data_IF_053056978523
#
_entry.id   IF_053056978523
#
_cell.length_a   1.000
_cell.length_b   1.000
_cell.length_c   1.000
_cell.angle_alpha   90.00
_cell.angle_beta   90.00
_cell.angle_gamma   90.00
#
_symmetry.space_group_name_H-M   'P 1'
#
loop_
_entity.id
_entity.type
_entity.pdbx_description
1 polymer ?
#
# COMPACT_ATOMS: atom_id res chain seq x y z
N UNK A 1 1.77 -0.58 -18.54
CA UNK A 1 1.07 -0.96 -16.90
C UNK A 1 1.36 0.63 -16.57
N UNK A 2 0.91 1.33 -15.17
CA UNK A 2 0.96 2.44 -14.28
C UNK A 2 2.56 2.01 -13.47
N UNK A 3 3.16 2.92 -13.74
CA UNK A 3 4.61 2.85 -12.53
C UNK A 3 4.05 3.76 -11.50
N UNK A 4 3.88 3.61 -10.24
CA UNK A 4 3.66 4.07 -8.53
C UNK A 4 4.81 3.66 -7.58
N UNK A 5 5.00 4.94 -7.58
CA UNK A 5 6.08 4.61 -6.24
C UNK A 5 5.35 5.25 -4.79
N UNK A 6 5.68 4.22 -3.92
CA UNK A 6 5.50 4.35 -3.09
C UNK A 6 6.32 5.32 -1.94
N UNK A 7 6.23 6.75 -1.21
CA UNK A 7 6.89 7.52 -0.47
C UNK A 7 7.50 6.82 0.65
N UNK A 8 6.86 5.17 0.92
CA UNK A 8 7.38 4.81 2.19
C UNK A 8 8.96 5.12 2.96
N UNK A 9 9.53 4.66 1.60
CA UNK A 9 11.08 5.00 1.44
C UNK A 9 11.90 6.51 2.08
N UNK A 10 10.65 7.36 2.09
CA UNK A 10 11.24 8.61 2.46
C UNK A 10 10.59 9.34 3.80
N UNK A 11 9.79 8.15 4.33
CA UNK A 11 9.27 8.49 5.85
C UNK A 11 9.64 9.47 6.79
N UNK A 12 11.50 9.33 6.75
CA UNK A 12 12.03 10.27 8.31
C UNK A 12 12.46 11.25 7.40
N UNK A 13 11.55 12.05 6.64
CA UNK A 13 11.84 13.47 5.66
C UNK A 13 10.82 13.79 5.66
N UNK A 14 10.30 15.37 5.38
CA UNK A 14 9.44 16.01 5.11
C UNK A 14 8.80 15.60 3.12
N UNK A 15 8.04 15.23 2.98
CA UNK A 15 7.53 15.47 1.61
C UNK A 15 7.11 16.75 0.90
N UNK A 16 8.42 16.85 -0.08
CA UNK A 16 8.41 18.09 -0.73
C UNK A 16 8.08 18.22 -2.53
N UNK A 17 8.25 19.30 -2.47
CA UNK A 17 7.89 19.44 -4.17
C UNK A 17 9.25 18.99 -5.28
N UNK A 18 10.34 19.59 -4.76
CA UNK A 18 11.46 19.06 -5.12
C UNK A 18 11.33 17.39 -5.55
N UNK A 19 11.11 16.43 -4.38
CA UNK A 19 10.94 15.18 -4.66
C UNK A 19 10.07 14.69 -5.36
N UNK A 20 8.74 15.35 -5.90
CA UNK A 20 7.97 15.53 -6.28
C UNK A 20 8.44 15.20 -7.83
N UNK A 21 8.88 16.70 -8.11
CA UNK A 21 10.00 16.86 -9.48
C UNK A 21 10.62 15.86 -10.06
N UNK A 22 11.29 15.15 -8.98
CA UNK A 22 12.69 14.66 -9.17
C UNK A 22 11.91 13.09 -9.34
N UNK A 23 11.00 12.72 -8.73
CA UNK A 23 9.93 11.05 -9.37
C UNK A 23 9.45 11.32 -10.70
N UNK A 24 8.98 12.75 -11.02
CA UNK A 24 8.42 12.65 -12.26
C UNK A 24 9.08 12.71 -13.57
N UNK A 25 10.81 13.49 -12.82
CA UNK A 25 11.64 13.40 -13.81
C UNK A 25 11.83 12.08 -14.24
N UNK A 26 12.37 11.23 -13.52
CA UNK A 26 12.63 9.25 -13.20
C UNK A 26 11.76 8.68 -14.32
N UNK A 27 10.40 9.68 -14.70
CA UNK A 27 9.35 8.92 -15.66
C UNK A 27 8.53 7.93 -14.88
N UNK A 28 8.32 8.20 -13.75
CA UNK A 28 7.26 7.61 -12.73
C UNK A 28 6.29 8.80 -12.81
N UNK A 29 4.98 8.33 -13.22
CA UNK A 29 3.62 9.17 -13.51
C UNK A 29 2.81 9.39 -12.33
N UNK A 30 2.82 8.26 -11.56
CA UNK A 30 1.85 8.00 -9.89
C UNK A 30 2.37 7.62 -8.81
N UNK A 31 2.29 8.19 -7.88
CA UNK A 31 2.84 8.22 -6.38
C UNK A 31 1.60 7.27 -5.72
N UNK A 32 2.51 6.90 -4.76
CA UNK A 32 1.52 6.47 -2.93
C UNK A 32 1.91 7.10 -2.07
N UNK A 33 1.47 7.87 -0.76
CA UNK A 33 2.41 9.05 0.05
C UNK A 33 1.73 7.66 1.43
N UNK A 34 2.27 7.59 1.52
CA UNK A 34 2.48 7.33 2.96
C UNK A 34 2.01 8.21 4.05
N UNK A 35 1.13 8.04 5.05
CA UNK A 35 0.23 8.89 5.95
C UNK A 35 1.10 8.82 7.13
N UNK A 36 2.39 9.58 7.42
CA UNK A 36 3.44 9.43 8.37
C UNK A 36 3.48 11.17 8.93
N UNK A 37 2.80 11.58 9.90
CA UNK A 37 2.80 12.93 10.37
C UNK A 37 3.95 13.62 10.06
N UNK A 38 5.02 13.38 10.46
CA UNK A 38 6.71 13.80 9.73
C UNK A 38 7.12 13.77 8.56
N UNK A 39 6.27 13.23 7.21
CA UNK A 39 6.19 12.91 6.05
C UNK A 39 5.44 13.83 5.33
N UNK A 40 4.19 13.37 5.19
CA UNK A 40 3.05 14.41 5.16
C UNK A 40 2.34 14.59 6.10
N UNK A 41 2.06 15.70 6.82
CA UNK A 41 1.04 16.78 7.30
C UNK A 41 -0.37 16.30 6.77
N UNK A 42 -0.87 15.43 6.82
CA UNK A 42 -2.19 15.34 5.36
C UNK A 42 -3.23 15.99 6.91
N UNK A 43 -3.41 16.28 7.84
CA UNK A 43 -3.60 17.18 8.89
C UNK A 43 -4.16 18.32 8.80
N UNK A 44 -3.42 19.24 7.46
CA UNK A 44 -2.55 20.51 7.80
C UNK A 44 -3.46 20.64 6.21
N UNK A 45 -4.37 21.54 6.12
CA UNK A 45 -4.94 22.07 4.88
C UNK A 45 -3.97 23.09 3.90
N UNK A 46 -3.20 23.63 4.39
CA UNK A 46 -2.35 23.82 3.22
C UNK A 46 -0.73 23.10 2.66
N UNK A 47 -0.06 22.30 3.90
CA UNK A 47 0.01 20.86 3.25
C UNK A 47 -0.61 20.05 1.99
N UNK A 48 -2.02 19.89 2.18
CA UNK A 48 -2.62 19.21 1.42
C UNK A 48 -2.87 20.08 0.19
N UNK A 49 -2.73 21.22 0.07
CA UNK A 49 -2.71 22.03 -1.14
C UNK A 49 -1.16 22.39 -1.62
N UNK A 50 -0.78 22.59 -1.17
CA UNK A 50 0.68 22.30 -1.79
C UNK A 50 0.97 20.77 -2.22
N UNK A 51 0.58 20.10 -2.11
CA UNK A 51 0.51 18.39 -2.61
C UNK A 51 0.05 18.67 -3.82
N UNK A 52 -1.30 19.15 -3.64
CA UNK A 52 -2.43 19.36 -4.70
C UNK A 52 -1.67 20.02 -6.13
N UNK A 53 -1.16 21.40 -6.26
CA UNK A 53 -0.21 22.09 -6.63
C UNK A 53 1.46 21.12 -7.00
N UNK A 54 2.05 20.84 -6.35
CA UNK A 54 3.00 20.00 -7.41
C UNK A 54 2.68 18.81 -7.70
N UNK A 55 1.35 18.03 -7.62
CA UNK A 55 0.78 17.04 -8.71
C UNK A 55 0.63 17.82 -9.96
N UNK A 56 -0.05 18.55 -9.68
CA UNK A 56 -0.26 19.21 -10.70
C UNK A 56 0.88 19.92 -11.70
N UNK A 57 1.86 20.14 -11.01
CA UNK A 57 2.77 21.38 -11.50
C UNK A 57 3.57 19.90 -11.98
N UNK A 58 4.04 18.74 -11.50
CA UNK A 58 4.54 17.69 -12.23
C UNK A 58 3.87 16.64 -13.10
N UNK A 59 2.46 16.87 -13.37
CA UNK A 59 2.23 16.05 -13.81
C UNK A 59 2.21 14.47 -13.24
N UNK A 60 1.90 14.57 -11.83
CA UNK A 60 1.80 13.22 -11.16
C UNK A 60 0.40 12.88 -10.67
N UNK A 61 0.23 11.52 -10.82
CA UNK A 61 -1.30 11.25 -10.41
C UNK A 61 -1.41 10.61 -8.40
N UNK A 62 -1.71 11.09 -7.79
CA UNK A 62 -1.98 10.43 -6.42
C UNK A 62 -2.69 8.51 -6.60
N UNK A 63 -2.02 7.94 -6.91
CA UNK A 63 -2.58 6.98 -6.71
C UNK A 63 -3.37 6.23 -5.80
N UNK A 64 -2.88 6.00 -4.64
CA UNK A 64 -3.36 6.21 -3.51
C UNK A 64 -3.01 6.98 -1.84
N UNK A 65 -3.22 6.52 -1.09
CA UNK A 65 -2.46 7.14 0.58
C UNK A 65 -2.33 5.77 1.18
N UNK A 66 -1.35 5.26 1.53
CA UNK A 66 -1.42 4.50 2.67
C UNK A 66 -2.13 4.79 4.05
N UNK A 67 -2.68 3.98 4.70
CA UNK A 67 -2.60 4.36 6.03
C UNK A 67 -2.16 4.97 7.04
N UNK A 68 -2.34 5.82 7.74
CA UNK A 68 -0.89 5.63 8.74
C UNK A 68 -1.12 4.61 10.06
N UNK A 69 0.22 4.16 9.64
CA UNK A 69 0.48 3.16 11.28
C UNK A 69 0.69 3.12 12.22
N UNK A 70 1.31 4.79 12.65
CA UNK A 70 1.62 4.73 13.93
C UNK A 70 1.25 5.91 13.98
N UNK A 71 1.27 6.61 15.00
CA UNK A 71 0.90 8.34 15.80
C UNK A 71 1.81 8.94 16.64
N UNK A 72 2.61 10.24 15.68
CA UNK A 72 3.07 10.95 17.00
C UNK A 72 4.60 9.98 16.88
N UNK A 73 5.52 10.15 16.30
CA UNK A 73 6.92 10.02 16.36
C UNK A 73 7.19 10.92 17.35
N UNK A 74 7.65 10.67 18.19
CA UNK A 74 8.14 11.87 19.50
C UNK A 74 10.02 11.99 19.54
N UNK A 75 10.37 13.15 19.33
CA UNK A 75 11.71 13.46 19.32
C UNK A 75 12.74 12.67 20.06
N UNK A 76 13.25 11.80 19.33
CA UNK A 76 14.24 10.22 20.25
C UNK A 76 13.60 8.95 19.96
N UNK A 77 12.89 8.94 19.77
CA UNK A 77 12.07 7.67 19.51
C UNK A 77 12.39 7.44 17.90
N UNK A 78 12.67 5.94 17.93
CA UNK A 78 12.45 5.15 16.64
C UNK A 78 11.16 4.40 16.38
N UNK A 79 10.02 4.50 16.90
CA UNK A 79 8.63 4.52 16.77
C UNK A 79 7.59 5.05 17.56
N UNK A 80 6.37 5.70 16.80
CA UNK A 80 5.42 6.24 17.04
C UNK A 80 4.29 5.81 17.82
N UNK A 81 2.90 5.94 18.59
CA UNK A 81 2.37 4.77 19.28
C UNK A 81 1.74 4.34 17.78
N UNK A 82 1.84 2.79 17.98
CA UNK A 82 1.03 1.96 16.83
C UNK A 82 -0.26 2.09 17.13
N UNK A 83 -0.72 2.09 15.96
CA UNK A 83 -2.42 2.25 15.40
C UNK A 83 -2.95 0.90 15.04
N UNK A 84 -4.09 0.57 15.47
CA UNK A 84 -4.42 -0.83 14.94
C UNK A 84 -6.16 -0.62 14.77
N UNK A 85 -6.90 -0.89 14.01
CA UNK A 85 -8.15 -0.66 13.89
C UNK A 85 -8.51 -1.76 14.27
N UNK A 86 -7.87 -2.98 14.34
CA UNK A 86 -8.27 -4.10 15.10
C UNK A 86 -8.18 -4.36 16.54
N UNK A 87 -7.71 -3.38 17.40
CA UNK A 87 -7.26 -2.88 18.93
C UNK A 87 -8.89 -3.46 19.73
N UNK A 88 -8.63 -4.40 20.32
CA UNK A 88 -9.70 -4.65 21.22
C UNK A 88 -9.63 -3.65 22.07
N UNK A 89 -8.81 -2.54 22.80
CA UNK A 89 -9.30 -1.90 23.56
C UNK A 89 -9.81 -0.62 22.59
N UNK A 90 -11.51 -0.33 23.19
CA UNK A 90 -12.15 0.53 22.19
C UNK A 90 -11.69 1.83 21.81
N UNK A 91 -10.93 2.68 22.78
CA UNK A 91 -10.36 3.65 22.63
C UNK A 91 -9.20 3.89 21.65
N UNK A 92 -8.25 3.14 21.71
CA UNK A 92 -7.50 2.71 20.90
C UNK A 92 -7.67 2.85 19.61
N UNK A 93 -8.77 2.01 19.59
CA UNK A 93 -9.56 2.10 18.08
C UNK A 93 -9.82 2.41 18.07
N UNK A 94 -10.65 3.10 18.22
CA UNK A 94 -11.11 5.04 18.29
C UNK A 94 -10.29 5.95 17.89
N UNK A 95 -9.35 6.09 18.04
CA UNK A 95 -7.90 6.88 17.95
C UNK A 95 -7.54 6.31 16.75
N UNK A 96 -7.18 4.96 16.01
CA UNK A 96 -6.65 4.43 14.97
C UNK A 96 -8.16 4.94 13.64
N UNK A 97 -9.08 4.44 13.79
CA UNK A 97 -10.39 5.25 13.13
C UNK A 97 -10.79 6.26 12.70
N UNK A 98 -10.29 6.99 13.94
CA UNK A 98 -10.35 8.88 14.02
C UNK A 98 -8.73 9.39 12.26
N UNK A 99 -8.07 8.60 12.94
CA UNK A 99 -7.01 9.17 12.39
C UNK A 99 -6.82 8.86 10.76
N UNK A 100 -7.45 7.59 10.61
CA UNK A 100 -7.82 7.28 9.02
C UNK A 100 -8.59 7.94 8.55
N UNK A 101 -9.79 8.15 8.84
CA UNK A 101 -10.92 9.55 8.08
C UNK A 101 -9.63 10.41 8.02
N UNK A 102 -8.58 11.21 8.48
CA UNK A 102 -7.82 12.40 8.30
C UNK A 102 -7.42 12.21 7.50
N UNK A 103 -7.04 11.18 7.03
CA UNK A 103 -6.25 10.47 5.77
C UNK A 103 -7.15 10.49 4.60
N UNK A 104 -8.35 10.59 4.60
CA UNK A 104 -9.89 10.12 3.85
C UNK A 104 -9.89 11.55 3.62
N UNK A 105 -10.19 12.33 4.42
CA UNK A 105 -10.59 13.21 3.68
C UNK A 105 -9.24 14.51 3.28
N UNK A 106 -8.33 13.92 2.95
CA UNK A 106 -7.40 14.64 1.91
C UNK A 106 -8.13 14.37 0.32
N UNK A 107 -8.93 13.30 0.02
CA UNK A 107 -9.62 13.36 -0.49
C UNK A 107 -10.84 14.61 -1.51
N UNK A 108 -10.72 14.54 -0.20
CA UNK A 108 -11.53 16.40 -0.76
C UNK A 108 -11.03 17.57 -1.37
N UNK A 109 -9.93 17.42 -0.67
CA UNK A 109 -8.79 18.35 -2.01
C UNK A 109 -8.00 18.18 -2.86
N UNK A 110 -7.33 16.83 -2.50
CA UNK A 110 -6.72 16.42 -3.95
C UNK A 110 -6.52 14.74 -3.75
N UNK A 111 -8.01 14.72 -5.16
CA UNK A 111 -8.63 13.29 -5.33
C UNK A 111 -7.61 11.91 -5.15
N UNK A 112 -8.32 10.87 -4.77
CA UNK A 112 -7.37 9.90 -4.79
C UNK A 112 -8.09 8.75 -5.13
N UNK A 113 -7.50 7.10 -5.49
CA UNK A 113 -8.13 6.40 -6.25
C UNK A 113 -8.42 5.28 -4.93
N UNK A 114 -7.01 4.91 -4.12
CA UNK A 114 -7.42 3.77 -2.83
C UNK A 114 -6.73 4.64 -1.42
N UNK A 115 -7.13 3.61 -0.60
CA UNK A 115 -6.58 3.98 0.73
C UNK A 115 -6.21 2.31 0.97
N UNK A 116 -4.71 2.15 1.66
CA UNK A 116 -4.28 0.99 1.41
C UNK A 116 -4.44 1.00 3.44
N UNK A 117 -5.03 0.08 3.31
CA UNK A 117 -5.42 -0.35 5.16
C UNK A 117 -4.75 -1.39 5.69
N UNK A 118 -3.83 -1.59 6.41
CA UNK A 118 -3.67 -3.31 7.10
C UNK A 118 -4.96 -3.21 8.01
N UNK A 119 -5.22 -4.61 8.18
CA UNK A 119 -6.12 -4.99 9.41
C UNK A 119 -6.08 -4.68 10.74
N UNK A 120 -4.55 -5.37 11.15
CA UNK A 120 -3.70 -4.80 11.92
C UNK A 120 -2.80 -3.95 12.28
N UNK A 121 -1.86 -4.04 13.49
CA UNK A 121 -0.60 -3.91 13.67
C UNK A 121 0.63 -4.52 14.04
N UNK A 122 1.13 -5.30 13.45
CA UNK A 122 2.48 -5.66 13.55
C UNK A 122 1.90 -7.25 13.59
N UNK A 123 2.93 -8.44 14.31
CA UNK A 123 2.13 -9.54 14.12
C UNK A 123 1.20 -9.86 15.56
N UNK A 124 -0.17 -9.58 14.79
CA UNK A 124 -1.32 -9.61 15.48
C UNK A 124 -2.18 -11.27 14.81
N UNK A 125 -2.46 -12.04 16.14
CA UNK A 125 -3.15 -13.37 16.39
C UNK A 125 -4.77 -13.02 15.15
N UNK A 126 -5.22 -13.68 14.26
CA UNK A 126 -6.87 -13.87 14.21
C UNK A 126 -7.69 -14.44 15.29
N UNK A 127 -7.85 -13.65 16.47
CA UNK A 127 -8.59 -13.92 17.37
C UNK A 127 -10.09 -13.55 17.03
N UNK A 128 -11.72 -14.18 17.49
CA UNK A 128 -12.33 -13.34 17.46
C UNK A 128 -12.88 -11.95 18.07
N UNK A 129 -12.20 -11.38 18.81
CA UNK A 129 -12.28 -10.04 19.00
C UNK A 129 -11.90 -8.95 18.75
N UNK A 130 -10.26 -9.46 17.96
CA UNK A 130 -9.59 -8.72 17.04
C UNK A 130 -10.60 -8.45 15.35
N UNK A 131 -11.06 -9.74 15.17
CA UNK A 131 -11.42 -9.95 13.73
C UNK A 131 -12.82 -9.08 14.13
N UNK A 132 -14.10 -8.94 15.21
CA UNK A 132 -14.75 -8.12 15.54
C UNK A 132 -15.14 -6.55 15.53
N UNK A 133 -12.88 -6.19 16.01
CA UNK A 133 -12.96 -4.75 16.13
C UNK A 133 -12.50 -4.55 15.13
N UNK A 134 -12.24 -5.08 14.05
CA UNK A 134 -11.25 -4.75 12.36
C UNK A 134 -12.94 -4.43 11.97
N UNK A 135 -13.98 -5.65 11.67
CA UNK A 135 -15.09 -5.43 11.38
C UNK A 135 -15.81 -4.38 11.29
N UNK A 136 -16.04 -3.47 13.00
CA UNK A 136 -16.93 -2.80 13.05
C UNK A 136 -15.94 -0.91 13.01
N UNK A 137 -14.73 -1.71 12.61
CA UNK A 137 -14.08 -0.50 12.30
C UNK A 137 -13.78 -0.41 10.84
N UNK A 138 -14.02 -0.99 10.00
CA UNK A 138 -14.39 -0.89 8.28
C UNK A 138 -15.51 -0.79 7.97
N UNK A 139 -16.37 -1.10 8.67
CA UNK A 139 -17.80 -1.01 8.32
C UNK A 139 -17.81 0.81 8.48
N UNK A 140 -17.57 1.19 9.11
CA UNK A 140 -17.48 2.83 9.63
C UNK A 140 -16.91 3.44 8.41
N UNK A 141 -15.60 2.98 8.17
CA UNK A 141 -14.72 3.40 7.12
C UNK A 141 -15.13 3.54 5.86
N UNK A 142 -15.65 2.33 5.38
CA UNK A 142 -16.27 2.14 4.33
C UNK A 142 -16.82 2.80 3.57
N UNK A 143 -18.26 3.59 4.38
CA UNK A 143 -18.79 4.60 4.19
C UNK A 143 -18.47 5.89 3.91
N UNK A 144 -17.19 6.25 5.41
CA UNK A 144 -16.24 7.72 5.16
C UNK A 144 -15.74 7.55 3.92
N UNK A 145 -15.11 6.45 3.49
CA UNK A 145 -14.52 6.32 2.15
C UNK A 145 -15.06 6.44 0.63
N UNK A 146 -16.10 5.87 0.93
CA UNK A 146 -17.14 5.84 -0.15
C UNK A 146 -17.90 7.33 -0.75
N UNK A 147 -18.11 7.64 0.70
CA UNK A 147 -18.56 9.41 0.30
C UNK A 147 -17.86 10.34 -0.07
N UNK A 148 -16.17 10.23 -0.18
CA UNK A 148 -15.28 10.87 -0.97
C UNK A 148 -14.57 10.29 -2.24
N UNK A 149 -15.59 9.31 -2.85
CA UNK A 149 -14.74 8.38 -3.93
C UNK A 149 -13.93 7.52 -3.67
N UNK A 150 -13.36 7.43 -2.58
CA UNK A 150 -12.38 6.29 -2.50
C UNK A 150 -12.61 5.13 -2.07
N UNK A 151 -12.25 4.27 -2.63
CA UNK A 151 -12.09 2.58 -2.08
C UNK A 151 -10.83 2.21 -0.87
N UNK A 152 -11.45 1.45 -0.19
CA UNK A 152 -10.07 0.78 0.83
C UNK A 152 -10.13 -0.20 0.57
N UNK A 153 -8.72 -0.60 0.51
CA UNK A 153 -8.21 -1.84 -0.53
C UNK A 153 -7.06 -2.39 1.11
N UNK A 154 -7.50 -3.56 1.61
CA UNK A 154 -6.81 -4.11 2.82
C UNK A 154 -5.46 -4.79 2.03
N UNK A 155 -4.40 -4.64 2.87
CA UNK A 155 -3.22 -5.26 2.04
C UNK A 155 -2.87 -6.22 3.04
N UNK A 156 -2.70 -7.75 2.73
CA UNK A 156 -1.93 -8.57 2.94
C UNK A 156 -0.89 -8.17 3.60
N UNK A 157 -0.65 -8.74 4.89
CA UNK A 157 0.72 -8.59 6.18
C UNK A 157 0.68 -10.34 6.23
N UNK A 158 2.30 -10.60 6.72
CA UNK A 158 3.04 -11.97 7.16
C UNK A 158 2.65 -11.93 8.27
N UNK A 159 1.07 -11.90 8.57
CA UNK A 159 0.32 -12.20 10.13
C UNK A 159 -0.67 -13.20 9.85
N UNK A 160 -1.35 -13.90 10.50
CA UNK A 160 -2.41 -14.06 10.92
C UNK A 160 -4.03 -13.44 10.44
N UNK A 161 -3.72 -12.85 11.09
CA UNK A 161 -5.02 -11.69 10.80
C UNK A 161 -5.05 -10.76 9.23
N UNK A 162 -4.08 -10.38 8.35
CA UNK A 162 -3.94 -9.94 7.28
C UNK A 162 -3.18 -11.08 6.44
N UNK A 163 -2.87 -12.54 6.46
CA UNK A 163 -3.04 -13.31 5.74
C UNK A 163 -3.95 -13.24 4.57
N UNK A 164 -3.43 -13.79 3.06
CA UNK A 164 -4.25 -13.65 1.80
C UNK A 164 -5.77 -14.40 2.21
N UNK A 165 -5.50 -15.64 2.54
CA UNK A 165 -6.49 -16.33 3.03
C UNK A 165 -7.96 -15.90 3.98
N UNK A 166 -6.99 -15.47 5.34
CA UNK A 166 -7.95 -14.36 6.49
C UNK A 166 -8.71 -12.93 5.85
N UNK A 167 -7.98 -12.15 4.63
CA UNK A 167 -8.97 -11.06 4.31
C UNK A 167 -9.45 -11.71 3.41
N UNK A 168 -9.48 -12.71 2.71
CA UNK A 168 -10.52 -13.39 1.81
C UNK A 168 -11.62 -13.90 2.33
N UNK A 169 -11.55 -14.61 3.57
CA UNK A 169 -12.98 -15.52 4.37
C UNK A 169 -13.45 -14.01 5.08
N UNK A 170 -12.61 -12.72 5.59
CA UNK A 170 -13.04 -11.81 6.64
C UNK A 170 -14.02 -10.94 5.53
N UNK A 171 -14.06 -10.64 4.13
CA UNK A 171 -14.65 -9.82 2.99
C UNK A 171 -15.88 -11.11 2.59
N UNK A 172 -15.92 -12.14 3.06
CA UNK A 172 -17.02 -13.00 2.60
C UNK A 172 -17.99 -13.21 3.70
N UNK A 173 -17.46 -13.41 4.80
CA UNK A 173 -18.32 -13.52 6.37
C UNK A 173 -18.85 -12.16 6.32
N UNK A 174 -18.58 -11.07 6.73
CA UNK A 174 -18.81 -9.85 6.85
C UNK A 174 -19.36 -9.12 6.04
N UNK A 175 -19.54 -9.30 4.40
CA UNK A 175 -20.67 -8.84 3.54
C UNK A 175 -20.17 -7.20 3.43
N UNK A 176 -18.73 -7.43 3.39
CA UNK A 176 -18.50 -5.59 2.98
C UNK A 176 -17.44 -5.75 1.58
N UNK A 177 -18.88 -5.59 0.70
CA UNK A 177 -17.96 -5.85 -0.53
C UNK A 177 -18.20 -4.56 -1.34
N UNK A 178 -17.34 -3.51 -0.51
CA UNK A 178 -16.90 -2.34 -1.50
C UNK A 178 -15.51 -2.49 -1.12
N UNK A 179 -15.12 -3.29 0.03
CA UNK A 179 -13.72 -3.25 0.11
C UNK A 179 -12.80 -4.01 -0.72
N UNK A 180 -11.73 -3.71 -1.01
CA UNK A 180 -10.93 -4.18 -2.51
C UNK A 180 -9.65 -4.68 -1.19
N UNK A 181 -8.56 -5.26 -2.33
CA UNK A 181 -7.35 -6.15 -1.61
C UNK A 181 -6.51 -5.08 -2.74
N UNK A 182 -5.54 -4.77 -1.27
CA UNK A 182 -3.81 -4.66 -1.76
C UNK A 182 -3.00 -5.99 -2.12
N UNK A 183 -2.15 -6.44 -3.23
CA UNK A 183 -1.49 -7.43 -3.28
C UNK A 183 -0.03 -6.99 -2.63
N UNK A 184 0.15 -7.65 -1.62
CA UNK A 184 1.97 -7.38 -1.34
C UNK A 184 2.91 -8.45 -1.60
N UNK A 185 3.58 -8.55 -2.52
CA UNK A 185 4.05 -9.53 -3.17
C UNK A 185 5.10 -10.30 -2.37
N UNK A 186 5.98 -9.06 -1.33
CA UNK A 186 7.11 -9.52 -0.17
C UNK A 186 6.09 -9.82 0.91
N UNK A 187 5.41 -9.45 1.48
CA UNK A 187 4.63 -10.20 2.63
C UNK A 187 3.79 -11.69 2.26
N UNK A 188 3.38 -11.57 0.96
CA UNK A 188 3.11 -12.80 0.61
C UNK A 188 4.06 -13.86 0.19
N UNK A 189 5.09 -13.59 -0.10
CA UNK A 189 6.56 -14.83 -0.07
C UNK A 189 7.45 -14.91 1.16
N UNK A 190 6.88 -14.27 2.52
CA UNK A 190 7.13 -14.47 3.57
C UNK A 190 6.10 -15.93 4.34
N UNK A 191 4.54 -15.19 3.98
CA UNK A 191 3.59 -16.38 4.20
C UNK A 191 2.97 -16.85 3.84
N UNK A 192 2.60 -16.78 3.25
CA UNK A 192 1.49 -17.99 2.32
C UNK A 192 2.47 -18.30 0.74
N UNK A 193 3.02 -18.02 0.57
CA UNK A 193 3.13 -17.90 -1.08
C UNK A 193 2.47 -17.44 -1.87
N UNK A 194 3.51 -16.46 -3.54
CA UNK A 194 3.06 -15.90 -4.08
C UNK A 194 1.68 -16.31 -4.53
N UNK A 195 1.81 -17.44 -4.89
CA UNK A 195 0.61 -17.84 -5.97
C UNK A 195 -0.54 -18.66 -5.25
N UNK A 196 -0.08 -19.06 -3.82
CA UNK A 196 -1.59 -19.14 -3.27
C UNK A 196 -1.99 -17.98 -2.41
N UNK A 197 -1.17 -16.97 -2.53
CA UNK A 197 -1.70 -15.46 -1.70
C UNK A 197 -2.43 -14.54 -3.24
N UNK A 198 -2.40 -14.63 -4.04
CA UNK A 198 -2.80 -14.27 -5.58
C UNK A 198 -4.15 -14.97 -5.56
N UNK A 199 -3.83 -16.36 -5.87
CA UNK A 199 -4.96 -16.81 -5.45
C UNK A 199 -6.00 -17.14 -4.98
N UNK A 200 -6.05 -16.76 -3.11
CA UNK A 200 -7.00 -16.45 -2.96
C UNK A 200 -7.66 -14.96 -2.71
N UNK A 201 -6.78 -14.10 -3.08
CA UNK A 201 -6.91 -12.88 -3.13
C UNK A 201 -7.24 -11.94 -4.60
N UNK A 202 -7.00 -12.65 -5.91
CA UNK A 202 -6.83 -12.21 -7.21
C UNK A 202 -8.46 -11.71 -7.65
N UNK A 203 -9.65 -11.94 -7.41
CA UNK A 203 -10.81 -11.39 -7.60
C UNK A 203 -10.93 -10.00 -7.39
N UNK A 204 -10.35 -9.64 -6.14
CA UNK A 204 -10.58 -8.50 -5.53
C UNK A 204 -9.33 -7.34 -5.65
N UNK A 205 -8.54 -8.10 -5.83
CA UNK A 205 -7.10 -6.70 -6.03
C UNK A 205 -7.06 -6.01 -6.96
N UNK A 206 -6.64 -4.72 -6.44
CA UNK A 206 -7.10 -3.77 -7.65
C UNK A 206 -5.80 -2.62 -7.39
N UNK A 207 -4.82 -3.12 -6.56
CA UNK A 207 -3.45 -2.57 -6.49
C UNK A 207 -2.53 -3.43 -6.08
N UNK A 208 -1.53 -2.98 -5.63
CA UNK A 208 -0.33 -3.97 -5.23
C UNK A 208 0.71 -3.45 -4.66
N UNK A 209 1.39 -4.00 -4.05
CA UNK A 209 2.77 -3.30 -3.29
C UNK A 209 3.93 -4.61 -3.50
N UNK A 210 4.87 -3.85 -4.12
CA UNK A 210 5.85 -4.65 -4.94
C UNK A 210 7.57 -4.28 -4.48
N UNK A 211 7.81 -5.52 -3.89
CA UNK A 211 9.67 -5.36 -3.24
C UNK A 211 9.76 -7.01 -2.94
N UNK A 212 11.30 -6.76 -2.88
CA UNK A 212 11.72 -7.59 -2.45
C UNK A 212 12.41 -8.22 -1.28
N UNK A 213 12.19 -9.71 -0.80
CA UNK A 213 12.87 -9.58 0.69
C UNK A 213 13.61 -11.19 0.18
N UNK A 214 14.03 -11.82 1.50
CA UNK A 214 14.58 -13.58 1.56
C UNK A 214 13.88 -14.07 2.23
N UNK A 215 12.75 -14.00 2.44
CA UNK A 215 11.19 -14.30 3.22
C UNK A 215 11.28 -14.61 4.29
N UNK A 216 12.28 -13.98 5.35
CA UNK A 216 12.31 -14.16 6.77
C UNK A 216 11.76 -12.82 7.51
N UNK A 217 12.27 -11.44 6.51
CA UNK A 217 12.37 -10.50 7.32
C UNK A 217 11.44 -9.46 5.87
N UNK A 218 10.88 -8.60 5.86
CA UNK A 218 10.06 -7.50 5.96
C UNK A 218 11.08 -6.44 5.30
N UNK A 219 11.87 -6.66 4.16
CA UNK A 219 13.60 -5.84 4.14
C UNK A 219 12.60 -4.88 2.81
N UNK A 220 11.99 -5.03 2.09
CA UNK A 220 11.59 -3.79 1.38
C UNK A 220 12.69 -2.96 0.22
N UNK A 221 13.61 -4.34 -0.22
CA UNK A 221 14.53 -4.77 -0.74
C UNK A 221 13.81 -4.12 -2.79
N UNK A 222 14.92 -3.78 -3.59
CA UNK A 222 14.35 -3.13 -4.65
C UNK A 222 14.03 -5.35 -5.32
N UNK A 223 13.28 -4.97 -6.57
CA UNK A 223 12.99 -6.01 -7.49
C UNK A 223 14.14 -7.03 -7.64
N UNK A 224 14.41 -8.48 -7.86
CA UNK A 224 15.80 -8.64 -8.07
C UNK A 224 16.72 -8.90 -7.11
N UNK A 225 16.76 -8.22 -6.01
CA UNK A 225 17.90 -8.13 -4.91
C UNK A 225 17.68 -9.01 -4.04
N UNK A 226 16.74 -10.17 -3.77
CA UNK A 226 16.37 -10.86 -2.45
C UNK A 226 16.11 -12.00 -3.44
N UNK A 227 15.29 -12.57 -2.66
CA UNK A 227 14.75 -14.88 -3.25
C UNK A 227 13.50 -14.82 -3.72
N UNK A 228 13.08 -13.62 -4.55
CA UNK A 228 11.33 -13.60 -4.81
C UNK A 228 11.66 -14.46 -6.36
N UNK A 229 10.93 -15.12 -6.50
CA UNK A 229 11.29 -15.65 -8.02
C UNK A 229 10.12 -15.06 -8.93
N UNK A 230 10.67 -14.10 -9.21
CA UNK A 230 9.72 -12.99 -10.40
C UNK A 230 9.30 -13.20 -11.68
N UNK A 231 9.88 -14.89 -12.10
CA UNK A 231 9.05 -14.97 -13.11
C UNK A 231 7.73 -15.83 -12.33
N UNK A 232 7.40 -16.29 -11.31
CA UNK A 232 5.99 -16.91 -10.82
C UNK A 232 5.46 -15.26 -10.11
N UNK A 233 6.30 -14.40 -9.36
CA UNK A 233 5.61 -13.52 -9.27
C UNK A 233 4.81 -12.60 -10.36
N UNK A 234 5.09 -11.87 -11.28
CA UNK A 234 4.65 -11.76 -12.24
C UNK A 234 3.89 -12.37 -13.11
N UNK A 235 3.92 -14.02 -13.39
CA UNK A 235 2.65 -14.75 -13.70
C UNK A 235 1.56 -14.79 -12.74
N UNK A 236 1.65 -14.36 -11.23
CA UNK A 236 0.69 -14.54 -10.72
C UNK A 236 -0.12 -13.04 -10.99
N UNK A 237 0.79 -12.18 -11.45
CA UNK A 237 0.03 -10.81 -11.29
C UNK A 237 -0.87 -10.89 -12.85
N UNK A 238 -0.20 -11.01 -13.81
CA UNK A 238 -0.58 -11.30 -15.08
C UNK A 238 -1.95 -11.81 -15.03
N UNK A 239 -2.45 -13.27 -14.30
CA UNK A 239 -3.46 -13.82 -14.03
C UNK A 239 -4.62 -13.04 -13.33
N UNK A 240 -4.22 -11.92 -12.50
CA UNK A 240 -5.60 -10.83 -12.03
C UNK A 240 -6.74 -10.46 -13.64
N UNK A 241 -7.93 -10.29 -13.18
CA UNK A 241 -8.79 -10.38 -14.04
C UNK A 241 -8.40 -8.62 -14.72
N UNK A 242 -8.14 -7.88 -13.97
CA UNK A 242 -7.75 -6.31 -14.18
C UNK A 242 -6.43 -6.26 -14.28
N UNK A 243 -5.99 -5.34 -15.29
CA UNK A 243 -4.37 -4.88 -15.08
C UNK A 243 -4.03 -3.97 -13.81
N UNK A 244 -3.00 -4.38 -13.15
CA UNK A 244 -2.50 -3.86 -11.95
C UNK A 244 -1.68 -2.86 -12.09
N UNK A 245 -1.78 -2.28 -11.22
CA UNK A 245 -0.34 -1.24 -11.31
C UNK A 245 0.75 -2.01 -10.66
N UNK A 246 1.84 -1.23 -10.98
CA UNK A 246 2.81 -1.40 -10.29
C UNK A 246 3.62 -0.48 -9.00
N UNK A 247 3.23 -0.70 -8.07
CA UNK A 247 3.57 -0.01 -6.85
C UNK A 247 4.65 -0.20 -5.83
N UNK A 248 5.56 0.35 -6.65
CA UNK A 248 7.28 -0.37 -5.44
C UNK A 248 7.10 0.03 -4.47
N UNK A 249 7.15 -0.15 -2.71
CA UNK A 249 7.03 0.02 -1.73
C UNK A 249 8.34 -0.45 -1.09
N UNK A 250 9.14 0.99 -1.23
CA UNK A 250 11.01 -0.03 -0.36
C UNK A 250 11.20 0.64 0.56
N UNK A 251 12.00 0.67 1.02
CA UNK A 251 12.84 1.03 2.38
C UNK A 251 14.17 1.50 2.35
N UNK A 252 14.49 2.35 3.25
CA UNK A 252 16.33 2.38 3.13
C UNK A 252 16.96 1.45 4.03
N UNK A 253 17.91 1.39 3.04
CA UNK A 253 19.02 -0.26 3.10
C UNK A 253 19.79 0.58 3.83
N UNK A 254 20.87 -0.29 5.00
CA UNK A 254 22.12 0.12 5.33
C UNK A 254 23.14 0.83 4.27
N UNK A 255 23.14 -0.03 3.27
CA UNK A 255 23.57 0.78 2.13
C UNK A 255 23.18 2.07 1.19
N UNK A 256 22.58 2.49 2.28
CA UNK A 256 21.58 3.48 1.31
C UNK A 256 20.26 3.33 0.58
N UNK A 257 19.83 4.52 0.29
CA UNK A 257 18.70 4.44 -0.59
C UNK A 257 19.27 3.87 -1.96
N UNK A 258 18.05 3.20 -2.98
CA UNK A 258 17.90 3.20 -4.24
C UNK A 258 18.33 4.69 -4.45
N UNK A 259 18.88 4.94 -6.05
CA UNK A 259 18.59 6.02 -6.78
C UNK A 259 17.42 5.56 -7.53
N UNK A 260 16.74 7.26 -7.93
CA UNK A 260 15.52 7.22 -9.02
C UNK A 260 15.98 6.61 -10.09
N UNK A 261 17.03 6.27 -10.64
CA UNK A 261 17.65 5.91 -11.63
C UNK A 261 17.62 3.99 -12.10
N UNK A 262 17.88 3.79 -10.67
CA UNK A 262 17.67 2.37 -10.46
C UNK A 262 16.31 1.60 -10.33
N UNK A 263 15.13 2.70 -9.79
CA UNK A 263 14.22 2.37 -9.73
C UNK A 263 12.88 2.62 -10.99
N UNK A 264 13.69 3.27 -12.10
CA UNK A 264 13.00 3.10 -13.27
C UNK A 264 13.97 1.99 -14.17
N UNK A 265 15.17 1.87 -13.89
CA UNK A 265 15.67 0.23 -14.55
C UNK A 265 15.17 -0.42 -13.93
N UNK A 266 14.62 -0.62 -12.69
CA UNK A 266 13.63 -1.78 -12.27
C UNK A 266 12.30 -1.85 -12.66
N UNK A 267 11.64 -0.97 -13.09
CA UNK A 267 10.38 -0.62 -13.67
C UNK A 267 10.22 -1.06 -15.16
N UNK A 268 11.44 -0.67 -15.86
CA UNK A 268 11.87 -1.20 -16.93
C UNK A 268 11.84 -2.65 -17.16
N UNK A 269 12.41 -3.21 -16.19
CA UNK A 269 13.03 -4.57 -16.25
C UNK A 269 11.21 -5.35 -16.30
N UNK A 270 10.51 -5.32 -15.01
CA UNK A 270 9.53 -5.84 -14.91
C UNK A 270 8.38 -5.52 -15.69
N UNK A 271 8.52 -4.18 -16.24
CA UNK A 271 7.24 -4.11 -17.41
C UNK A 271 8.07 -5.13 -19.24
N UNK A 272 8.99 -5.21 -19.38
CA UNK A 272 9.53 -6.01 -20.07
C UNK A 272 9.33 -7.70 -19.85
N UNK A 273 9.49 -8.01 -18.33
CA UNK A 273 8.76 -9.54 -18.20
C UNK A 273 7.63 -9.49 -18.20
N UNK A 274 6.83 -8.54 -17.65
CA UNK A 274 5.69 -8.92 -17.41
C UNK A 274 5.19 -8.73 -19.01
N UNK A 275 5.42 -8.22 -20.27
CA UNK A 275 4.70 -8.38 -21.93
C UNK A 275 4.93 -9.44 -22.14
N UNK A 276 6.11 -10.26 -21.59
CA UNK A 276 6.56 -11.42 -22.26
C UNK A 276 5.68 -12.56 -21.66
N UNK A 277 5.32 -12.17 -20.73
CA UNK A 277 4.14 -13.37 -19.99
C UNK A 277 2.45 -13.20 -20.86
N UNK A 278 2.18 -11.70 -20.80
CA UNK A 278 1.20 -11.69 -21.59
C UNK A 278 0.42 -12.85 -22.47
N UNK A 279 -0.42 -13.00 -22.69
CA UNK A 279 -1.19 -14.10 -24.07
C UNK A 279 -1.03 -13.46 -25.19
N UNK A 280 -0.05 -13.41 -26.02
CA UNK A 280 -0.80 -12.74 -27.12
C UNK A 280 -2.28 -12.91 -28.09
N UNK A 281 -2.57 -11.44 -28.14
CA UNK A 281 -3.96 -11.31 -28.11
C UNK A 281 -4.16 -12.16 -29.87
N UNK A 282 -5.01 -13.50 -29.74
CA UNK A 282 -5.43 -14.18 -30.26
C UNK A 282 -5.28 -13.16 -31.36
N UNK A 283 -5.10 -13.10 -32.98
CA UNK A 283 -4.97 -11.93 -34.23
C UNK A 283 -6.42 -12.85 -34.79
N UNK A 284 -7.34 -11.96 -34.40
CA UNK A 284 -8.55 -12.23 -34.97
C UNK A 284 -8.94 -12.16 -37.09
#
# INVERSE_FOLDING_TARGET
MQRVLSTYRYIRQPLSATLLAEISQAGISGIEIFCAPSHFSYRAPEKIRELADALAEYGLTLHSLHSPTERDLAPGRESGVPLSISDTERIRRLDAVDEVKRALEVAERTPFRYLIQHMGHGRESADPKRTDAAFSSLENLAVFAKARGVTIALENTPDELGAPASLRQFIAETHLHDLRLCFDIGHAHMESGIEAGMEAMRERVVTTHIHDNHGEKDEHLLPFEGSINWEIALAALVAAPEPLPIVLELKEQPAGMPSLDQIRAVFDKLEKTFEAKRPRAAKS
#
